data_IF_129354665924
#
_entry.id   IF_129354665924
#
_cell.length_a   1.000
_cell.length_b   1.000
_cell.length_c   1.000
_cell.angle_alpha   90.00
_cell.angle_beta   90.00
_cell.angle_gamma   90.00
#
_symmetry.space_group_name_H-M   'P 1'
#
loop_
_entity.id
_entity.type
_entity.pdbx_description
1 polymer ?
#
# COMPACT_ATOMS: atom_id res chain seq x y z
N UNK A 1 6.75 -3.71 -32.24
CA UNK A 1 5.12 -3.16 -32.48
C UNK A 1 4.65 -3.61 -32.61
N UNK A 2 3.82 -4.38 -31.70
CA UNK A 2 2.64 -5.06 -31.46
C UNK A 2 1.50 -5.08 -31.23
N UNK A 3 0.73 -5.11 -32.47
CA UNK A 3 -0.25 -4.25 -32.42
C UNK A 3 -1.27 -4.56 -31.34
N UNK A 4 -1.74 -3.41 -30.62
CA UNK A 4 -3.33 -3.52 -29.68
C UNK A 4 -4.45 -4.70 -29.86
N UNK A 5 -4.50 -4.83 -31.14
CA UNK A 5 -5.68 -5.78 -31.55
C UNK A 5 -6.03 -7.40 -31.63
N UNK A 6 -4.70 -7.99 -30.76
CA UNK A 6 -4.48 -9.11 -31.00
C UNK A 6 -4.29 -10.21 -29.64
N UNK A 7 -4.85 -9.09 -28.54
CA UNK A 7 -5.28 -9.23 -27.39
C UNK A 7 -6.60 -9.31 -26.97
N UNK A 8 -7.28 -8.79 -27.52
CA UNK A 8 -8.91 -9.03 -26.99
C UNK A 8 -9.90 -9.81 -28.27
N UNK A 9 -9.48 -11.64 -27.60
CA UNK A 9 -10.31 -11.95 -28.12
C UNK A 9 -9.79 -13.70 -27.93
N UNK A 10 -8.93 -13.71 -27.09
CA UNK A 10 -8.45 -14.92 -26.71
C UNK A 10 -8.88 -15.79 -25.54
N UNK A 11 -9.49 -16.95 -25.88
CA UNK A 11 -10.19 -17.66 -24.56
C UNK A 11 -9.55 -17.71 -23.60
N UNK A 12 -8.59 -17.25 -23.32
CA UNK A 12 -7.69 -17.40 -21.97
C UNK A 12 -7.59 -16.09 -21.70
N UNK A 13 -7.56 -14.98 -22.21
CA UNK A 13 -8.14 -13.33 -21.31
C UNK A 13 -9.36 -13.37 -21.24
N UNK A 14 -10.57 -13.80 -21.81
CA UNK A 14 -11.95 -14.02 -21.25
C UNK A 14 -11.39 -14.35 -19.75
N UNK A 15 -11.38 -15.56 -19.68
CA UNK A 15 -11.39 -16.58 -18.93
C UNK A 15 -10.44 -15.58 -17.58
N UNK A 16 -9.55 -14.81 -17.57
CA UNK A 16 -8.76 -14.39 -16.80
C UNK A 16 -9.49 -13.07 -15.91
N UNK A 17 -10.62 -12.77 -16.86
CA UNK A 17 -10.97 -11.36 -16.44
C UNK A 17 -12.12 -12.04 -15.83
N UNK A 18 -12.95 -12.89 -16.38
CA UNK A 18 -13.94 -13.26 -15.83
C UNK A 18 -14.24 -14.04 -14.56
N UNK A 19 -12.57 -14.34 -14.06
CA UNK A 19 -12.06 -15.01 -12.84
C UNK A 19 -11.78 -13.63 -11.85
N UNK A 20 -11.36 -12.62 -12.23
CA UNK A 20 -11.41 -11.83 -11.59
C UNK A 20 -12.37 -11.27 -11.12
N UNK A 21 -13.15 -10.65 -11.62
CA UNK A 21 -14.61 -10.01 -11.90
C UNK A 21 -15.24 -11.33 -10.74
N UNK A 22 -15.37 -12.43 -10.41
CA UNK A 22 -15.92 -13.15 -9.54
C UNK A 22 -15.39 -13.19 -8.11
N UNK A 23 -14.11 -12.90 -8.04
CA UNK A 23 -12.91 -12.56 -7.18
C UNK A 23 -13.63 -11.45 -6.70
N UNK A 24 -13.35 -10.26 -7.38
CA UNK A 24 -13.97 -9.11 -6.94
C UNK A 24 -15.55 -9.11 -6.10
N UNK A 25 -16.21 -9.73 -7.09
CA UNK A 25 -17.65 -9.90 -6.70
C UNK A 25 -17.44 -10.59 -5.31
N UNK A 26 -16.69 -11.85 -5.09
CA UNK A 26 -17.03 -12.41 -4.01
C UNK A 26 -16.11 -11.58 -2.40
N UNK A 27 -15.40 -10.86 -2.63
CA UNK A 27 -15.10 -9.99 -1.84
C UNK A 27 -15.57 -8.92 -1.65
N UNK A 28 -16.41 -8.58 -2.39
CA UNK A 28 -17.14 -7.26 -1.52
C UNK A 28 -18.64 -7.86 -1.27
N UNK A 29 -19.07 -8.54 -1.33
CA UNK A 29 -20.28 -9.40 -1.05
C UNK A 29 -19.99 -10.44 0.43
N UNK A 30 -18.93 -10.47 0.66
CA UNK A 30 -18.17 -11.55 1.48
C UNK A 30 -18.73 -13.30 1.39
N UNK A 31 -19.59 -13.52 0.87
CA UNK A 31 -20.20 -14.50 0.27
C UNK A 31 -21.47 -14.51 -0.55
N UNK A 32 -21.58 -15.77 -1.28
CA UNK A 32 -22.79 -15.35 -2.76
C UNK A 32 -22.63 -16.65 -3.29
N UNK A 33 -24.12 -17.24 -3.82
CA UNK A 33 -24.37 -18.21 -4.36
C UNK A 33 -23.95 -18.20 -5.59
N UNK A 34 -24.14 -19.04 -6.83
CA UNK A 34 -23.55 -18.65 -8.13
C UNK A 34 -24.55 -18.32 -9.34
N UNK A 35 -25.86 -18.06 -8.78
CA UNK A 35 -26.42 -17.47 -9.36
C UNK A 35 -26.45 -15.90 -8.84
N UNK A 36 -26.21 -15.28 -7.82
CA UNK A 36 -25.94 -14.05 -6.93
C UNK A 36 -24.90 -13.53 -8.11
N UNK A 37 -23.35 -14.05 -7.95
CA UNK A 37 -22.19 -13.54 -8.67
C UNK A 37 -22.78 -13.82 -10.16
N UNK A 38 -23.87 -14.53 -10.68
CA UNK A 38 -24.14 -14.26 -11.79
C UNK A 38 -24.37 -13.07 -12.60
N UNK A 39 -25.66 -12.93 -11.58
CA UNK A 39 -26.21 -11.67 -11.35
C UNK A 39 -26.05 -10.86 -11.14
N UNK A 40 -24.65 -10.96 -10.33
CA UNK A 40 -23.54 -8.99 -9.91
C UNK A 40 -22.39 -8.92 -11.09
N UNK A 41 -22.29 -9.49 -11.77
CA UNK A 41 -20.93 -9.59 -12.71
C UNK A 41 -21.09 -9.61 -14.68
N UNK A 42 -22.53 -9.86 -14.42
CA UNK A 42 -23.10 -9.94 -16.09
C UNK A 42 -22.71 -11.50 -16.34
N UNK A 43 -21.83 -12.26 -15.91
CA UNK A 43 -21.28 -13.20 -16.54
C UNK A 43 -22.16 -14.59 -16.82
N UNK A 44 -22.25 -14.93 -17.73
CA UNK A 44 -23.64 -16.40 -17.95
C UNK A 44 -23.16 -17.22 -16.68
N UNK A 45 -24.25 -17.75 -16.29
CA UNK A 45 -24.30 -18.98 -15.43
C UNK A 45 -23.53 -20.33 -15.55
N UNK A 46 -23.37 -20.36 -16.93
CA UNK A 46 -23.03 -22.24 -17.24
C UNK A 46 -21.63 -21.26 -17.13
N UNK A 47 -20.88 -20.89 -17.38
CA UNK A 47 -19.45 -19.47 -17.29
C UNK A 47 -19.36 -19.59 -15.95
N UNK A 48 -20.11 -19.20 -15.10
CA UNK A 48 -19.87 -19.04 -13.25
C UNK A 48 -19.82 -20.74 -12.80
N UNK A 49 -20.78 -21.31 -13.36
CA UNK A 49 -20.83 -22.96 -12.94
C UNK A 49 -19.20 -23.26 -12.87
N UNK A 50 -18.68 -23.19 -14.29
CA UNK A 50 -17.35 -23.74 -14.36
C UNK A 50 -16.35 -23.22 -13.84
N UNK A 51 -16.33 -22.22 -13.67
CA UNK A 51 -15.12 -20.76 -13.09
C UNK A 51 -14.89 -21.28 -11.57
N UNK A 52 -16.03 -21.37 -10.37
CA UNK A 52 -16.37 -21.24 -9.35
C UNK A 52 -16.04 -23.11 -9.31
N UNK A 53 -16.24 -23.66 -9.85
CA UNK A 53 -16.13 -25.32 -9.50
C UNK A 53 -14.14 -25.28 -9.79
N UNK A 54 -13.88 -24.77 -10.50
CA UNK A 54 -12.30 -24.75 -10.97
C UNK A 54 -11.62 -24.33 -9.55
N UNK A 55 -12.19 -23.05 -9.07
CA UNK A 55 -11.85 -22.21 -7.86
C UNK A 55 -11.87 -22.92 -6.88
N UNK A 56 -12.93 -23.54 -6.63
CA UNK A 56 -12.86 -24.41 -5.78
C UNK A 56 -12.31 -25.29 -5.79
N UNK A 57 -11.88 -26.28 -6.60
CA UNK A 57 -11.04 -27.43 -6.89
C UNK A 57 -9.73 -27.13 -6.60
N UNK A 58 -9.16 -25.64 -7.05
CA UNK A 58 -7.57 -25.01 -6.69
C UNK A 58 -7.63 -24.36 -5.16
N UNK A 59 -8.70 -24.31 -4.67
CA UNK A 59 -8.35 -24.48 -3.22
C UNK A 59 -8.84 -22.29 -2.97
N UNK A 60 -9.06 -21.51 -3.99
CA UNK A 60 -9.42 -20.23 -3.65
C UNK A 60 -10.11 -19.85 -3.50
N UNK A 61 -11.33 -21.07 -3.40
CA UNK A 61 -13.10 -20.61 -3.37
C UNK A 61 -13.25 -21.70 -1.80
N UNK A 62 -14.26 -21.32 -0.70
CA UNK A 62 -14.45 -21.88 -0.38
C UNK A 62 -15.88 -22.45 -0.36
N UNK A 63 -16.29 -23.56 -0.35
CA UNK A 63 -18.73 -23.93 -0.69
C UNK A 63 -18.49 -23.92 1.19
N UNK A 64 -19.56 -23.07 1.61
CA UNK A 64 -19.80 -22.94 2.93
C UNK A 64 -21.42 -24.01 2.89
N UNK A 65 -21.52 -24.67 2.27
CA UNK A 65 -22.47 -25.35 2.26
C UNK A 65 -23.73 -25.07 2.08
N UNK A 66 -24.97 -25.37 2.00
CA UNK A 66 -25.92 -24.63 1.52
C UNK A 66 -26.96 -23.82 2.39
N UNK A 67 -27.22 -22.12 1.80
CA UNK A 67 -28.19 -21.37 2.23
C UNK A 67 -29.30 -21.88 2.88
N UNK A 68 -29.49 -21.54 3.62
CA UNK A 68 -31.16 -21.88 4.72
C UNK A 68 -31.74 -21.13 4.00
N UNK A 69 -32.85 -22.17 3.28
CA UNK A 69 -33.92 -21.91 2.39
C UNK A 69 -35.30 -21.90 3.00
N UNK A 70 -36.12 -20.65 2.97
CA UNK A 70 -37.48 -21.11 3.20
C UNK A 70 -38.41 -21.49 2.26
N UNK A 71 -38.38 -23.11 1.13
CA UNK A 71 -39.02 -23.71 0.35
C UNK A 71 -38.27 -23.49 -0.42
N UNK A 72 -37.26 -23.60 -1.22
CA UNK A 72 -36.35 -24.00 -2.50
C UNK A 72 -35.67 -24.35 -2.51
N UNK A 73 -35.16 -25.15 -3.66
CA UNK A 73 -33.56 -25.99 -3.72
C UNK A 73 -32.64 -25.09 -3.11
N UNK A 74 -31.97 -25.76 -1.94
CA UNK A 74 -30.73 -25.20 -1.50
C UNK A 74 -29.97 -24.81 -2.07
N UNK A 75 -29.41 -23.63 -2.40
CA UNK A 75 -28.35 -23.12 -3.27
C UNK A 75 -26.88 -23.58 -2.44
N UNK A 76 -25.89 -24.00 -2.96
CA UNK A 76 -24.64 -23.85 -2.22
C UNK A 76 -24.11 -22.22 -2.37
N UNK A 77 -23.39 -21.49 -1.11
CA UNK A 77 -22.61 -20.71 -0.61
C UNK A 77 -21.56 -20.49 -0.83
N UNK A 78 -20.68 -19.88 -1.80
CA UNK A 78 -19.44 -19.84 -1.85
C UNK A 78 -18.69 -18.34 -0.75
N UNK A 79 -17.06 -18.50 -0.36
CA UNK A 79 -16.49 -17.31 0.01
C UNK A 79 -14.81 -17.41 -0.38
N UNK A 80 -14.58 -16.50 -0.77
CA UNK A 80 -13.24 -16.59 -1.14
C UNK A 80 -12.42 -16.98 0.01
N UNK A 81 -11.38 -17.80 -0.50
CA UNK A 81 -10.46 -18.68 0.86
C UNK A 81 -9.27 -17.50 0.91
N UNK A 82 -9.99 -17.16 2.16
CA UNK A 82 -8.70 -15.81 2.63
C UNK A 82 -7.32 -16.19 2.77
N UNK A 83 -7.00 -17.52 3.33
CA UNK A 83 -5.66 -18.36 4.05
C UNK A 83 -5.38 -19.32 2.11
N UNK A 84 -5.72 -19.07 1.35
CA UNK A 84 -5.40 -19.63 0.41
C UNK A 84 -3.91 -19.35 0.06
N UNK A 85 -3.31 -17.81 -0.18
CA UNK A 85 -2.30 -17.15 -0.52
C UNK A 85 -2.20 -16.20 0.89
N UNK A 86 -0.42 -16.31 1.06
CA UNK A 86 -0.13 -14.67 2.06
C UNK A 86 0.75 -13.94 1.06
N UNK A 87 1.19 -13.08 1.37
CA UNK A 87 1.70 -11.65 1.34
C UNK A 87 2.56 -11.43 2.30
N UNK A 88 3.91 -11.36 1.88
CA UNK A 88 4.96 -10.85 2.72
C UNK A 88 5.33 -9.25 2.39
N UNK A 89 5.12 -9.02 3.72
CA UNK A 89 5.59 -7.32 3.99
C UNK A 89 7.46 -7.55 4.40
N UNK A 90 8.45 -7.01 4.31
CA UNK A 90 9.60 -6.85 4.65
C UNK A 90 9.99 -5.12 4.81
N UNK A 91 10.29 -4.86 5.89
CA UNK A 91 11.04 -3.68 6.28
C UNK A 91 12.52 -3.95 6.53
N UNK A 92 13.00 -3.16 5.66
CA UNK A 92 14.66 -2.75 6.06
C UNK A 92 15.29 -1.76 7.17
N UNK A 93 15.74 -1.97 8.29
CA UNK A 93 15.89 -0.82 8.77
C UNK A 93 18.39 -0.89 8.94
N UNK A 94 18.46 0.00 9.33
CA UNK A 94 19.89 -0.42 9.46
C UNK A 94 20.14 -1.23 10.13
N UNK A 95 20.02 -1.47 11.22
CA UNK A 95 20.31 -2.89 12.23
C UNK A 95 19.65 -3.95 12.36
N UNK A 96 18.28 -3.52 11.54
CA UNK A 96 17.25 -5.23 11.57
C UNK A 96 16.64 -4.99 10.52
N UNK A 97 15.82 -6.10 9.82
CA UNK A 97 14.42 -6.41 9.39
C UNK A 97 13.89 -7.12 9.79
N UNK A 98 12.88 -6.85 9.60
CA UNK A 98 11.44 -7.04 10.12
C UNK A 98 10.26 -7.59 9.19
N UNK A 99 9.68 -8.89 9.45
CA UNK A 99 8.89 -9.02 8.68
C UNK A 99 7.26 -9.33 9.11
N UNK A 100 6.01 -8.92 7.95
CA UNK A 100 4.93 -9.22 8.47
C UNK A 100 4.25 -10.35 7.82
N UNK A 101 3.72 -11.32 7.65
CA UNK A 101 2.79 -12.33 7.05
C UNK A 101 1.60 -11.87 6.94
N UNK A 102 0.95 -11.78 5.98
CA UNK A 102 -0.83 -11.64 5.80
C UNK A 102 -1.43 -12.60 5.09
N UNK A 103 -2.48 -12.98 5.34
CA UNK A 103 -3.70 -13.27 4.41
C UNK A 103 -3.94 -12.35 3.36
N UNK A 104 -5.09 -12.66 2.68
CA UNK A 104 -5.75 -11.82 1.01
C UNK A 104 -6.39 -10.33 2.30
N UNK A 105 -6.93 -11.27 3.24
CA UNK A 105 -7.80 -9.27 3.87
C UNK A 105 -6.86 -8.91 4.50
N UNK A 106 -5.74 -8.94 4.59
CA UNK A 106 -4.44 -8.04 5.48
C UNK A 106 -4.40 -8.01 7.12
N UNK A 107 -4.93 -9.35 7.31
CA UNK A 107 -5.11 -10.05 8.72
C UNK A 107 -3.73 -10.38 9.25
N UNK A 108 -3.03 -9.66 10.12
CA UNK A 108 -2.12 -9.95 10.75
C UNK A 108 -1.61 -11.37 10.54
N UNK A 109 -0.87 -12.53 10.39
CA UNK A 109 -0.46 -14.16 11.14
C UNK A 109 0.74 -14.01 11.71
N UNK A 110 1.76 -12.98 11.31
CA UNK A 110 3.07 -13.68 12.22
C UNK A 110 3.93 -11.89 11.73
N UNK A 111 4.57 -11.67 12.56
CA UNK A 111 5.26 -10.41 12.78
C UNK A 111 6.65 -10.41 13.63
N UNK A 112 7.83 -10.76 12.97
CA UNK A 112 9.01 -10.82 13.87
C UNK A 112 10.41 -10.04 12.83
N UNK A 113 11.15 -10.07 13.77
CA UNK A 113 12.73 -9.36 13.72
C UNK A 113 13.85 -10.36 13.91
N UNK A 114 14.55 -10.18 12.64
CA UNK A 114 16.09 -10.26 12.73
C UNK A 114 17.22 -9.20 12.69
N UNK A 115 18.45 -9.68 13.47
CA UNK A 115 19.27 -8.24 13.40
C UNK A 115 19.60 -8.54 12.35
N UNK A 116 20.73 -7.69 11.59
CA UNK A 116 21.59 -7.58 10.22
C UNK A 116 23.19 -7.01 10.87
N UNK A 117 24.00 -7.81 10.38
CA UNK A 117 25.46 -7.07 10.38
C UNK A 117 25.76 -6.71 9.46
N UNK A 118 25.57 -4.93 10.13
CA UNK A 118 25.99 -4.21 9.35
C UNK A 118 27.31 -4.06 8.76
N UNK A 119 28.20 -4.86 8.69
CA UNK A 119 29.79 -5.06 8.05
C UNK A 119 29.34 -5.95 6.99
N UNK A 120 28.72 -6.42 6.83
CA UNK A 120 28.30 -7.49 6.09
C UNK A 120 27.42 -7.15 4.87
N UNK A 121 26.96 -7.80 3.55
CA UNK A 121 26.30 -6.96 2.43
C UNK A 121 25.18 -7.67 3.00
N UNK A 122 24.34 -6.25 2.96
CA UNK A 122 22.72 -6.69 2.99
C UNK A 122 21.51 -6.97 1.94
N UNK A 123 22.87 -7.12 1.07
CA UNK A 123 21.54 -7.45 0.02
C UNK A 123 21.49 -8.92 -0.06
N UNK A 124 22.79 -9.76 1.02
CA UNK A 124 23.01 -11.37 1.16
C UNK A 124 21.95 -10.96 1.81
N UNK A 125 22.47 -10.77 3.15
CA UNK A 125 21.31 -10.94 4.58
C UNK A 125 19.74 -10.83 3.89
N UNK A 126 19.61 -10.36 3.49
CA UNK A 126 18.25 -10.09 3.36
C UNK A 126 17.74 -10.63 2.00
N UNK A 127 18.54 -11.19 0.81
CA UNK A 127 17.94 -12.35 0.21
C UNK A 127 18.04 -13.74 0.70
N UNK A 128 19.01 -14.11 1.83
CA UNK A 128 19.29 -15.49 3.05
C UNK A 128 18.08 -15.13 3.56
N UNK A 129 17.24 -14.05 4.35
CA UNK A 129 16.33 -14.12 4.91
C UNK A 129 14.99 -13.96 4.68
N UNK A 130 14.73 -13.77 3.08
CA UNK A 130 13.56 -13.72 2.37
C UNK A 130 13.42 -15.73 2.06
N UNK A 131 14.94 -16.09 1.57
CA UNK A 131 14.82 -17.74 1.40
C UNK A 131 14.14 -18.32 2.37
N UNK A 132 14.45 -18.03 3.30
CA UNK A 132 14.50 -18.73 5.13
C UNK A 132 12.57 -18.61 5.34
N UNK A 133 12.08 -17.91 4.94
CA UNK A 133 10.59 -17.24 5.43
C UNK A 133 9.83 -17.72 4.51
N UNK A 134 10.50 -18.10 2.59
CA UNK A 134 9.65 -18.50 1.76
C UNK A 134 9.68 -20.12 1.65
N UNK A 135 10.39 -20.59 2.44
CA UNK A 135 10.80 -22.00 2.50
C UNK A 135 9.73 -22.20 3.60
N UNK A 136 9.50 -21.71 4.94
CA UNK A 136 8.73 -22.03 6.01
C UNK A 136 7.06 -21.65 5.64
N UNK A 137 7.06 -20.76 4.61
CA UNK A 137 5.57 -20.20 4.30
C UNK A 137 5.82 -20.38 2.54
N UNK A 138 5.58 -21.39 2.46
CA UNK A 138 5.44 -21.60 0.60
C UNK A 138 4.66 -21.08 -0.49
N UNK A 139 3.33 -21.03 0.19
CA UNK A 139 2.57 -20.07 -0.31
C UNK A 139 2.18 -18.67 -0.14
N UNK A 140 3.08 -18.16 0.05
CA UNK A 140 3.43 -16.53 -0.35
C UNK A 140 3.67 -16.19 -1.77
N UNK A 141 2.65 -15.41 -1.83
CA UNK A 141 2.68 -15.42 -3.92
C UNK A 141 3.75 -14.25 -4.36
N UNK A 142 3.70 -13.22 -3.05
CA UNK A 142 3.65 -11.62 -3.27
C UNK A 142 4.73 -10.86 -2.36
N UNK A 143 5.64 -10.08 -2.15
CA UNK A 143 6.42 -9.83 -1.49
C UNK A 143 6.63 -8.32 -1.79
N UNK A 144 6.29 -7.32 -0.20
CA UNK A 144 7.08 -6.18 -0.63
C UNK A 144 8.23 -5.61 0.45
N UNK A 145 9.20 -5.21 -0.30
CA UNK A 145 9.87 -4.49 0.60
C UNK A 145 10.52 -3.22 0.86
N UNK A 146 9.98 -2.89 2.04
CA UNK A 146 10.16 -1.21 2.38
C UNK A 146 11.66 -0.95 2.93
N UNK A 147 12.29 0.25 2.33
CA UNK A 147 13.80 0.66 2.25
C UNK A 147 13.59 2.36 2.62
N UNK A 148 14.63 2.45 3.58
CA UNK A 148 14.91 3.89 3.44
C UNK A 148 15.33 4.86 3.12
N UNK A 149 15.17 5.34 1.61
CA UNK A 149 15.64 5.92 0.70
C UNK A 149 14.52 5.77 -0.64
N UNK A 150 15.02 6.38 -1.20
CA UNK A 150 14.49 6.96 -2.94
C UNK A 150 14.63 5.45 -3.71
N UNK A 151 13.16 5.11 -4.17
CA UNK A 151 13.04 3.87 -5.38
C UNK A 151 12.31 3.99 -6.19
N UNK A 152 12.98 3.77 -7.69
CA UNK A 152 12.85 4.08 -8.80
C UNK A 152 11.16 3.38 -9.64
N UNK A 153 10.71 3.74 -10.66
CA UNK A 153 9.57 2.64 -10.81
C UNK A 153 9.84 1.57 -11.46
N UNK A 154 11.47 1.22 -11.85
CA UNK A 154 11.55 0.05 -12.26
C UNK A 154 12.65 -0.65 -10.78
N UNK A 155 12.06 -0.15 -9.70
CA UNK A 155 12.60 -1.03 -8.22
C UNK A 155 13.62 -0.96 -7.80
N UNK A 156 14.95 0.01 -8.62
CA UNK A 156 15.95 0.81 -8.00
C UNK A 156 16.32 1.53 -7.22
N UNK A 157 17.15 1.52 -6.06
CA UNK A 157 17.05 1.90 -4.83
C UNK A 157 18.47 2.69 -5.06
N UNK A 158 18.40 4.15 -4.16
CA UNK A 158 19.47 5.11 -4.06
C UNK A 158 18.86 5.94 -3.27
N UNK A 159 20.60 6.81 -2.75
CA UNK A 159 20.00 7.49 -1.93
C UNK A 159 20.04 7.13 -0.28
N UNK A 160 20.26 6.08 -0.09
CA UNK A 160 20.39 5.47 1.25
C UNK A 160 21.76 5.30 1.49
N UNK A 161 22.42 6.54 2.77
CA UNK A 161 23.63 6.31 2.88
C UNK A 161 24.07 5.26 3.45
N UNK A 162 23.01 4.76 4.82
CA UNK A 162 23.65 3.71 5.68
C UNK A 162 23.66 2.30 5.13
N UNK A 163 23.42 2.03 3.74
CA UNK A 163 23.53 1.29 2.68
C UNK A 163 24.41 1.01 1.30
N UNK A 164 25.64 1.59 1.28
CA UNK A 164 26.00 2.26 0.08
C UNK A 164 26.32 1.42 -0.85
N UNK A 165 25.86 -0.06 -1.10
CA UNK A 165 26.27 -0.94 -2.32
C UNK A 165 24.68 -1.20 -2.19
N UNK A 166 23.74 -0.05 -1.97
CA UNK A 166 22.33 0.18 -2.71
C UNK A 166 22.20 1.10 -3.49
N UNK A 167 23.54 2.01 -3.70
CA UNK A 167 23.59 3.50 -4.83
C UNK A 167 23.32 2.78 -6.63
N UNK A 168 21.93 3.27 -6.44
CA UNK A 168 21.76 2.84 -8.19
C UNK A 168 21.75 1.25 -7.99
N UNK A 169 21.10 0.05 -7.03
CA UNK A 169 20.89 -0.78 -7.46
C UNK A 169 19.35 -1.50 -7.83
N UNK A 170 19.72 -2.37 -8.72
CA UNK A 170 17.99 -2.96 -8.99
C UNK A 170 17.61 -4.02 -8.01
N UNK A 171 17.36 -3.40 -6.92
CA UNK A 171 17.03 -4.40 -5.63
C UNK A 171 15.33 -4.93 -6.18
N UNK A 172 14.65 -4.75 -6.61
CA UNK A 172 13.57 -5.17 -7.06
C UNK A 172 13.77 -6.39 -8.15
N UNK A 173 14.58 -6.26 -9.14
CA UNK A 173 14.79 -7.45 -10.33
C UNK A 173 15.59 -8.70 -9.50
N UNK A 174 16.64 -8.09 -8.44
CA UNK A 174 17.54 -8.92 -7.74
C UNK A 174 16.42 -9.79 -7.40
N UNK A 175 15.80 -8.88 -5.95
CA UNK A 175 14.78 -10.26 -5.49
C UNK A 175 13.37 -10.87 -5.93
N UNK A 176 13.26 -10.83 -6.89
CA UNK A 176 12.31 -11.41 -8.01
C UNK A 176 13.57 -12.78 -8.45
N UNK A 177 14.51 -12.70 -8.84
CA UNK A 177 15.63 -14.01 -9.26
C UNK A 177 15.45 -14.46 -7.65
N UNK A 178 15.71 -13.89 -6.44
CA UNK A 178 16.08 -14.98 -5.34
C UNK A 178 14.73 -15.73 -5.11
N UNK A 179 13.49 -14.68 -4.90
CA UNK A 179 12.49 -15.80 -4.72
C UNK A 179 11.64 -16.37 -5.40
N UNK A 180 11.95 -16.05 -6.51
CA UNK A 180 11.10 -16.72 -7.93
C UNK A 180 9.38 -16.22 -7.44
N UNK A 181 9.18 -15.14 -6.79
CA UNK A 181 8.13 -14.68 -6.20
C UNK A 181 7.79 -13.16 -6.91
N UNK A 182 7.02 -12.45 -7.16
CA UNK A 182 6.73 -11.13 -7.43
C UNK A 182 7.14 -10.17 -6.29
N UNK A 183 8.10 -9.37 -6.80
CA UNK A 183 8.18 -8.32 -5.75
C UNK A 183 8.06 -7.02 -5.90
N UNK A 184 7.79 -6.10 -4.98
CA UNK A 184 7.63 -4.50 -5.07
C UNK A 184 8.71 -4.12 -4.17
N UNK A 185 9.90 -2.93 -4.52
CA UNK A 185 10.07 -2.36 -3.27
C UNK A 185 9.53 -0.92 -3.85
N UNK A 186 9.84 -0.26 -2.48
CA UNK A 186 8.82 0.81 -2.10
C UNK A 186 9.20 1.86 -1.08
N UNK A 187 9.69 2.94 -1.31
CA UNK A 187 9.77 3.80 -0.13
C UNK A 187 9.33 3.62 1.11
N UNK A 188 9.84 4.30 2.25
CA UNK A 188 9.17 3.94 3.68
C UNK A 188 8.23 4.53 3.95
N UNK A 189 8.02 6.18 3.28
CA UNK A 189 7.34 7.49 3.47
C UNK A 189 5.80 7.07 2.86
N UNK A 190 6.11 6.27 1.77
CA UNK A 190 5.29 6.08 0.14
C UNK A 190 4.47 5.04 1.15
N UNK A 191 5.07 3.88 1.75
CA UNK A 191 4.42 2.81 2.49
C UNK A 191 3.18 3.31 3.81
N UNK A 192 4.03 4.04 4.00
CA UNK A 192 3.16 4.85 5.61
C UNK A 192 1.90 5.49 4.87
N UNK A 193 1.83 6.18 4.24
CA UNK A 193 0.97 6.87 3.04
C UNK A 193 -0.31 6.15 2.63
N UNK A 194 0.01 4.72 2.06
CA UNK A 194 -0.73 3.65 1.48
C UNK A 194 -0.95 2.82 2.57
N UNK A 195 -0.29 2.84 3.62
CA UNK A 195 -0.98 2.20 4.89
C UNK A 195 -2.56 2.23 5.52
N UNK A 196 -1.96 3.79 5.87
CA UNK A 196 -2.91 4.90 6.11
C UNK A 196 -4.35 4.93 5.67
N UNK A 197 -3.80 4.88 4.41
CA UNK A 197 -4.83 5.25 3.40
C UNK A 197 -5.98 3.89 3.50
N UNK A 198 -5.08 2.67 3.71
CA UNK A 198 -5.64 1.27 3.27
C UNK A 198 -6.79 1.00 5.00
N UNK A 199 -5.71 1.87 6.11
CA UNK A 199 -6.43 1.44 7.28
C UNK A 199 -7.91 2.52 7.27
N UNK A 200 -8.09 3.21 6.93
CA UNK A 200 -9.03 4.21 6.39
C UNK A 200 -9.86 3.31 5.62
N UNK A 201 -9.89 2.61 4.94
CA UNK A 201 -10.98 1.86 3.77
C UNK A 201 -11.38 0.96 4.79
N UNK A 202 -10.73 0.30 5.41
CA UNK A 202 -10.54 -0.97 6.47
C UNK A 202 -11.70 -0.58 7.20
N UNK A 203 -11.56 0.22 7.91
CA UNK A 203 -12.50 0.84 9.57
C UNK A 203 -13.59 1.97 9.12
N UNK A 204 -13.30 2.48 7.67
CA UNK A 204 -14.91 2.98 6.73
C UNK A 204 -16.12 1.68 6.71
N UNK A 205 -16.91 1.96 6.56
CA UNK A 205 -17.70 0.78 6.32
C UNK A 205 -18.01 1.41 4.87
N UNK A 206 -17.89 0.55 4.16
CA UNK A 206 -18.62 1.12 2.30
C UNK A 206 -19.91 0.72 2.17
N UNK A 207 -19.99 1.06 3.35
CA UNK A 207 -22.01 1.47 3.48
C UNK A 207 -22.12 2.97 4.42
N UNK A 208 -22.10 3.93 3.39
CA UNK A 208 -22.48 5.37 3.62
C UNK A 208 -23.47 5.34 5.07
N UNK A 209 -23.71 4.88 6.16
CA UNK A 209 -24.51 4.98 7.29
C UNK A 209 -24.10 6.23 7.76
N UNK A 210 -23.14 7.04 7.43
CA UNK A 210 -22.74 8.77 8.30
C UNK A 210 -22.78 9.09 7.02
N UNK A 211 -22.91 9.13 5.53
CA UNK A 211 -22.55 9.64 4.61
C UNK A 211 -21.51 10.27 4.07
N UNK A 212 -20.46 10.08 5.09
CA UNK A 212 -19.07 10.44 4.55
C UNK A 212 -18.46 9.26 3.10
N UNK A 213 -17.85 9.80 2.17
CA UNK A 213 -17.21 9.05 1.40
C UNK A 213 -15.77 8.93 1.56
N UNK A 214 -15.03 8.05 0.75
CA UNK A 214 -14.21 7.35 2.11
C UNK A 214 -12.95 8.23 0.99
N UNK A 215 -11.74 8.56 2.26
CA UNK A 215 -10.50 9.47 2.02
C UNK A 215 -9.97 9.25 0.28
N UNK A 216 -9.50 10.19 -0.39
CA UNK A 216 -8.87 9.71 -1.64
C UNK A 216 -7.95 10.36 -2.35
N UNK A 217 -7.86 11.58 -1.35
CA UNK A 217 -6.62 12.19 -1.65
C UNK A 217 -6.29 12.68 0.21
N UNK A 218 -5.12 12.41 0.34
CA UNK A 218 -3.82 13.15 1.38
C UNK A 218 -2.64 12.96 1.21
N UNK A 219 -1.99 13.64 2.24
CA UNK A 219 -0.63 13.81 1.95
C UNK A 219 -0.43 13.45 3.91
N UNK A 220 0.82 12.18 3.68
CA UNK A 220 1.57 12.12 5.42
C UNK A 220 2.60 12.62 4.75
N UNK A 221 2.84 13.52 6.11
CA UNK A 221 4.43 14.40 6.21
C UNK A 221 5.13 13.19 6.90
N UNK A 222 6.06 13.30 7.26
CA UNK A 222 7.28 12.81 8.07
C UNK A 222 8.53 13.43 8.37
N UNK A 223 8.63 14.23 9.54
CA UNK A 223 9.13 14.53 10.13
C UNK A 223 10.28 13.94 11.03
N UNK A 224 11.79 14.01 10.68
CA UNK A 224 12.85 12.94 11.35
C UNK A 224 13.93 14.17 11.57
N UNK A 225 14.25 14.41 12.52
CA UNK A 225 15.44 15.11 12.62
C UNK A 225 15.62 16.90 12.27
N UNK A 226 15.75 16.94 11.14
CA UNK A 226 15.62 17.91 9.58
C UNK A 226 15.17 17.01 8.18
N UNK A 227 15.05 15.92 8.44
CA UNK A 227 14.82 14.98 7.25
C UNK A 227 13.15 15.49 7.26
N UNK A 228 12.61 15.54 6.01
CA UNK A 228 11.17 15.95 5.83
C UNK A 228 10.71 15.12 4.36
N UNK A 229 10.29 14.24 4.27
CA UNK A 229 9.36 13.93 3.04
C UNK A 229 7.74 13.72 3.22
N UNK A 230 7.02 13.22 2.00
CA UNK A 230 5.65 13.22 2.16
C UNK A 230 5.50 11.76 1.23
N UNK A 231 4.68 11.43 1.70
CA UNK A 231 3.86 10.46 0.49
C UNK A 231 2.18 10.43 -0.04
N UNK A 232 2.09 10.96 -1.38
CA UNK A 232 1.22 11.51 -2.04
C UNK A 232 0.64 10.48 -2.28
N UNK A 233 -0.92 10.88 -2.12
CA UNK A 233 -2.06 9.84 -2.61
C UNK A 233 -2.78 10.89 -3.24
N UNK A 234 -3.16 10.89 -4.59
CA UNK A 234 -3.83 11.13 -5.23
C UNK A 234 -5.34 10.21 -6.04
N UNK A 235 -6.53 10.56 -5.56
CA UNK A 235 -7.38 9.26 -6.36
C UNK A 235 -7.54 8.11 -6.09
N UNK A 236 -6.87 8.13 -4.44
CA UNK A 236 -7.25 6.66 -4.08
C UNK A 236 -5.38 5.88 -4.30
N UNK A 237 -4.51 6.76 -5.38
CA UNK A 237 -3.32 5.84 -5.52
C UNK A 237 -2.39 6.67 -4.97
N UNK A 238 -1.01 6.25 -5.05
CA UNK A 238 0.48 6.67 -4.59
C UNK A 238 1.06 7.14 -6.02
N UNK A 239 1.06 8.75 -5.50
CA UNK A 239 1.66 9.55 -6.75
C UNK A 239 3.38 9.73 -6.71
N UNK A 240 4.19 9.34 -7.44
CA UNK A 240 5.07 9.14 -7.25
C UNK A 240 6.15 10.27 -8.08
N UNK A 241 5.27 10.92 -8.98
CA UNK A 241 6.08 11.81 -9.76
C UNK A 241 6.19 10.84 -11.39
N UNK A 242 7.22 11.40 -12.33
CA UNK A 242 7.67 11.37 -13.37
C UNK A 242 8.79 10.29 -13.29
N UNK A 243 9.64 10.98 -12.12
CA UNK A 243 10.80 10.26 -11.43
C UNK A 243 10.88 9.79 -10.29
N UNK A 244 9.52 9.08 -9.76
CA UNK A 244 10.13 9.30 -7.92
C UNK A 244 10.67 9.89 -7.38
N UNK A 245 10.36 11.13 -7.24
CA UNK A 245 10.32 12.26 -7.04
C UNK A 245 9.49 13.34 -6.12
N UNK A 246 8.36 12.96 -6.56
CA UNK A 246 7.15 13.82 -5.49
C UNK A 246 7.12 12.92 -4.26
N UNK A 247 7.34 14.39 -3.34
CA UNK A 247 7.32 13.66 -1.51
C UNK A 247 8.74 14.00 -1.05
N UNK A 248 9.21 14.56 -2.25
CA UNK A 248 11.24 14.85 -1.65
C UNK A 248 11.39 16.08 -0.87
N UNK A 249 10.40 16.22 0.10
CA UNK A 249 10.06 17.47 0.87
C UNK A 249 10.75 18.77 1.41
N UNK A 250 12.06 17.89 1.78
CA UNK A 250 13.40 18.09 2.56
C UNK A 250 13.81 19.36 1.45
N UNK A 251 13.43 18.98 -0.40
CA UNK A 251 13.96 19.65 -0.88
C UNK A 251 13.56 20.89 -1.64
N UNK A 252 12.42 21.17 -1.10
CA UNK A 252 11.56 22.32 -1.20
C UNK A 252 12.10 23.73 -0.60
N UNK A 253 12.17 24.65 -1.18
CA UNK A 253 12.55 25.95 -1.14
C UNK A 253 11.85 27.14 -0.35
N UNK A 254 11.87 27.64 1.09
CA UNK A 254 10.60 28.48 1.45
C UNK A 254 12.09 29.68 1.71
N UNK A 255 11.45 30.78 1.32
CA UNK A 255 12.38 31.99 1.13
C UNK A 255 13.36 31.64 0.40
N UNK A 256 14.95 32.00 1.30
CA UNK A 256 16.03 32.08 0.75
C UNK A 256 16.98 30.31 0.86
N UNK A 257 16.29 29.54 1.39
CA UNK A 257 17.13 28.58 1.30
C UNK A 257 16.13 26.96 1.75
N UNK A 258 17.05 26.40 1.30
CA UNK A 258 16.28 24.84 1.22
C UNK A 258 15.26 24.33 2.60
N UNK A 259 14.62 23.52 2.71
CA UNK A 259 13.83 23.48 4.25
C UNK A 259 14.85 23.01 5.23
N UNK A 260 15.42 22.01 4.77
CA UNK A 260 16.10 21.13 5.58
C UNK A 260 17.49 22.26 6.60
N UNK A 261 18.13 22.84 6.14
CA UNK A 261 19.17 24.01 6.39
C UNK A 261 17.63 25.12 6.93
N UNK A 262 17.11 25.34 6.69
CA UNK A 262 15.60 25.94 7.76
C UNK A 262 15.57 25.47 9.12
N UNK A 263 15.31 23.86 9.47
CA UNK A 263 15.68 23.21 10.15
C UNK A 263 16.01 23.02 11.21
N UNK A 264 17.37 23.09 10.52
CA UNK A 264 18.63 22.66 11.26
C UNK A 264 18.88 23.53 12.19
N UNK A 265 18.92 23.82 13.58
CA UNK A 265 19.19 24.72 14.82
C UNK A 265 18.15 25.45 15.55
N UNK A 266 16.61 25.09 14.32
CA UNK A 266 15.40 25.58 14.84
C UNK A 266 14.73 25.12 16.02
N UNK A 267 14.20 26.57 16.84
CA UNK A 267 13.21 26.01 17.79
C UNK A 267 11.93 25.16 17.51
N UNK A 268 11.18 24.53 18.60
CA UNK A 268 9.94 24.35 18.17
C UNK A 268 9.31 25.34 17.58
N UNK A 269 8.70 26.56 18.05
CA UNK A 269 8.25 27.72 17.54
C UNK A 269 8.30 27.64 15.71
N UNK A 270 9.92 27.88 15.96
CA UNK A 270 10.49 28.44 14.16
C UNK A 270 9.88 26.93 13.43
N UNK A 271 10.13 25.41 13.77
CA UNK A 271 10.24 24.80 13.52
C UNK A 271 8.11 24.72 12.80
N UNK A 272 7.50 24.86 13.76
CA UNK A 272 5.76 24.52 13.54
C UNK A 272 5.17 25.81 12.29
N UNK A 273 6.22 27.02 12.22
CA UNK A 273 5.94 27.69 11.35
C UNK A 273 6.37 27.32 9.62
N UNK A 274 7.54 26.97 9.67
CA UNK A 274 8.39 26.12 8.49
C UNK A 274 7.11 25.19 7.78
N UNK A 275 7.25 23.96 9.00
CA UNK A 275 5.93 23.08 8.30
C UNK A 275 4.37 23.27 8.37
N UNK A 276 4.13 24.99 8.88
CA UNK A 276 3.01 25.06 8.73
C UNK A 276 2.86 25.73 6.98
N UNK A 277 4.18 26.17 6.40
CA UNK A 277 4.32 26.97 5.42
C UNK A 277 3.72 25.97 4.23
N UNK A 278 4.77 24.86 4.82
CA UNK A 278 5.32 23.51 3.95
C UNK A 278 3.63 23.26 3.84
N UNK A 279 3.13 22.65 4.64
CA UNK A 279 1.75 22.48 4.49
C UNK A 279 0.17 22.99 3.74
N UNK A 280 0.60 24.22 3.73
CA UNK A 280 0.02 25.67 3.47
C UNK A 280 0.34 25.41 1.76
N UNK A 281 1.34 25.42 1.32
CA UNK A 281 2.00 24.93 -0.03
C UNK A 281 1.40 23.47 -0.85
N UNK A 282 1.50 22.84 -0.14
CA UNK A 282 0.82 21.46 -0.67
C UNK A 282 -0.92 21.60 -0.73
N UNK A 283 -1.44 22.00 0.70
CA UNK A 283 -2.74 22.73 0.18
C UNK A 283 -3.28 23.21 -0.72
N UNK A 284 -2.32 24.54 -1.29
CA UNK A 284 -2.71 24.97 -2.39
C UNK A 284 -2.60 24.34 -3.70
N UNK A 285 -1.46 23.03 -3.76
CA UNK A 285 -1.40 22.78 -4.75
C UNK A 285 -2.34 21.12 -5.05
N UNK A 286 -2.49 20.47 -4.15
CA UNK A 286 -2.86 19.35 -4.21
C UNK A 286 -4.34 19.14 -3.93
N UNK A 287 -4.57 20.10 -2.55
CA UNK A 287 -5.91 20.39 -2.20
C UNK A 287 -6.28 18.63 -1.29
N UNK A 288 -6.14 18.45 -0.87
CA UNK A 288 -6.05 17.02 0.16
C UNK A 288 -7.12 16.95 0.82
N UNK A 289 -7.90 15.98 0.88
CA UNK A 289 -9.01 15.72 2.16
C UNK A 289 -8.36 15.61 3.59
N UNK A 290 -7.15 14.93 3.78
CA UNK A 290 -6.44 15.09 4.97
C UNK A 290 -5.20 15.04 5.09
N UNK A 291 -4.73 15.49 5.70
CA UNK A 291 -3.06 15.71 6.40
C UNK A 291 -3.27 14.84 7.67
N UNK A 292 -1.73 13.79 7.38
CA UNK A 292 -1.17 13.14 8.01
C UNK A 292 -0.08 13.55 8.42
N UNK A 293 0.11 13.94 9.89
CA UNK A 293 1.74 14.21 10.62
C UNK A 293 1.92 12.94 11.35
N UNK A 294 3.59 12.73 11.17
CA UNK A 294 4.17 11.79 11.75
C UNK A 294 5.61 11.94 12.09
N UNK A 295 6.43 10.97 12.50
CA UNK A 295 7.87 11.21 13.21
C UNK A 295 7.83 12.11 14.29
N UNK A 296 8.70 13.04 14.65
CA UNK A 296 9.04 14.06 15.68
C UNK A 296 7.90 15.04 16.05
N UNK A 297 6.35 14.62 15.17
CA UNK A 297 5.45 15.67 15.66
C UNK A 297 4.58 15.23 16.35
N UNK A 298 4.33 16.07 17.68
CA UNK A 298 3.51 15.71 18.79
C UNK A 298 2.10 16.55 18.64
N UNK A 299 1.06 16.57 19.13
CA UNK A 299 -0.27 16.31 18.70
C UNK A 299 -0.56 18.11 19.23
N UNK A 300 0.35 18.88 20.33
CA UNK A 300 0.82 19.87 20.55
C UNK A 300 1.29 20.81 19.29
N UNK A 301 2.25 20.55 18.76
CA UNK A 301 2.65 21.02 17.48
C UNK A 301 1.58 20.82 16.60
N UNK A 302 0.70 19.62 15.94
CA UNK A 302 -0.21 19.35 15.16
C UNK A 302 -1.30 20.82 14.96
N UNK A 303 -2.01 20.65 16.10
CA UNK A 303 -3.04 21.77 17.07
C UNK A 303 -2.14 23.31 16.41
N UNK A 304 -0.51 23.39 16.77
CA UNK A 304 -0.44 24.72 16.30
C UNK A 304 -0.19 24.90 14.72
N UNK A 305 0.36 23.67 14.10
CA UNK A 305 0.11 23.66 13.14
C UNK A 305 -0.98 24.28 11.89
N UNK A 306 -1.92 23.27 12.73
CA UNK A 306 -3.09 23.23 12.16
C UNK A 306 -3.76 25.13 12.44
N UNK A 307 -3.48 25.82 13.62
CA UNK A 307 -4.29 26.83 13.69
C UNK A 307 -3.09 27.89 12.56
N UNK A 308 -1.51 28.00 12.61
CA UNK A 308 -0.95 28.64 11.38
C UNK A 308 -1.69 28.54 10.63
N UNK A 309 -2.00 27.44 10.22
CA UNK A 309 -2.75 27.23 8.83
C UNK A 309 -4.10 28.10 8.52
N UNK A 310 -5.02 28.02 9.47
CA UNK A 310 -6.08 28.37 9.31
C UNK A 310 -5.99 30.11 9.61
N UNK A 311 -4.84 30.77 9.45
CA UNK A 311 -4.71 32.09 9.44
C UNK A 311 -4.17 32.32 8.39
N UNK A 312 -3.92 31.73 7.10
CA UNK A 312 -3.22 31.77 6.11
C UNK A 312 -4.04 31.66 5.13
N UNK A 313 -5.02 30.35 5.35
CA UNK A 313 -6.04 29.94 4.36
C UNK A 313 -7.45 30.03 4.89
N UNK A 314 -8.71 30.36 3.62
CA UNK A 314 -10.00 29.71 4.38
C UNK A 314 -10.12 28.77 4.76
N UNK A 315 -11.31 28.69 5.51
CA UNK A 315 -11.55 27.81 6.60
C UNK A 315 -12.03 26.57 6.12
N UNK A 316 -12.29 27.22 4.72
CA UNK A 316 -13.22 25.87 3.98
C UNK A 316 -12.08 25.08 2.81
N UNK A 317 -10.78 25.48 2.78
CA UNK A 317 -9.68 24.54 2.18
C UNK A 317 -9.18 24.15 3.15
N UNK A 318 -8.97 24.30 4.38
CA UNK A 318 -7.90 23.63 5.33
C UNK A 318 -8.76 21.85 5.95
N UNK A 319 -7.89 20.73 6.02
CA UNK A 319 -8.02 19.87 5.33
C UNK A 319 -8.27 19.31 6.94
N UNK A 320 -8.65 17.78 7.17
CA UNK A 320 -8.99 17.09 8.60
C UNK A 320 -7.46 16.93 8.69
N UNK A 321 -6.81 17.03 9.83
CA UNK A 321 -5.60 16.73 10.65
C UNK A 321 -5.67 15.35 11.13
N UNK A 322 -4.74 14.61 10.96
CA UNK A 322 -4.35 13.47 11.88
C UNK A 322 -2.94 13.21 11.74
N UNK A 323 -2.54 12.72 13.40
CA UNK A 323 -1.08 12.38 13.78
C UNK A 323 -1.09 10.79 14.06
N UNK A 324 -0.21 10.71 13.46
CA UNK A 324 0.65 8.62 14.00
C UNK A 324 1.68 8.75 14.60
N UNK A 325 1.32 8.70 15.76
CA UNK A 325 3.11 8.80 16.63
C UNK A 325 3.83 7.69 16.21
N UNK A 326 3.39 6.57 15.73
CA UNK A 326 4.29 5.31 15.86
C UNK A 326 3.81 4.28 14.20
N UNK A 327 4.44 4.96 13.47
CA UNK A 327 3.51 4.34 11.90
C UNK A 327 4.05 3.08 11.33
N UNK A 328 4.58 2.01 12.51
CA UNK A 328 4.97 0.88 11.34
C UNK A 328 3.87 -0.03 11.37
N UNK A 329 2.61 0.49 12.12
CA UNK A 329 1.52 -0.89 11.29
C UNK A 329 1.28 0.03 10.12
N UNK A 330 1.08 1.31 10.54
CA UNK A 330 0.73 1.84 8.61
C UNK A 330 1.71 1.47 7.87
N UNK A 331 2.71 1.29 8.11
CA UNK A 331 3.99 1.07 7.32
C UNK A 331 3.86 -0.17 6.63
N UNK A 332 3.84 -1.51 7.67
CA UNK A 332 3.45 -2.87 7.26
C UNK A 332 2.13 -3.04 6.75
N UNK A 333 1.15 -2.62 6.91
CA UNK A 333 -0.78 -2.33 6.05
C UNK A 333 -0.08 -1.71 4.73
N UNK A 334 0.58 -1.13 4.76
CA UNK A 334 1.02 -0.33 2.98
C UNK A 334 1.79 -1.55 2.29
N UNK A 335 2.65 -1.90 2.67
CA UNK A 335 3.43 -2.82 2.10
C UNK A 335 2.89 -4.42 1.50
N UNK A 336 1.77 -4.48 2.48
CA UNK A 336 0.93 -5.68 2.24
C UNK A 336 -0.05 -5.46 0.86
N UNK A 337 -0.52 -4.18 1.32
CA UNK A 337 -1.57 -3.73 0.47
C UNK A 337 -1.00 -3.38 -1.23
N UNK A 338 0.49 -3.49 -0.72
CA UNK A 338 0.92 -2.80 -2.36
C UNK A 338 1.49 -4.24 -2.84
N UNK A 339 1.57 -5.60 -2.26
CA UNK A 339 1.93 -6.65 -2.45
C UNK A 339 0.59 -7.57 -3.23
N UNK A 340 -0.43 -7.43 -2.35
CA UNK A 340 -1.58 -7.72 -3.08
C UNK A 340 -1.76 -7.44 -4.19
N UNK A 341 -1.78 -5.57 -4.45
CA UNK A 341 -1.90 -5.13 -5.76
C UNK A 341 -1.24 -5.46 -6.51
N UNK A 342 0.30 -6.07 -6.70
CA UNK A 342 0.74 -6.78 -7.44
C UNK A 342 0.14 -8.36 -7.74
N UNK A 343 -0.99 -8.78 -7.15
CA UNK A 343 -1.65 -9.92 -7.51
C UNK A 343 -2.51 -9.55 -8.51
N UNK A 344 -3.57 -8.38 -8.15
CA UNK A 344 -4.54 -8.09 -8.85
C UNK A 344 -4.23 -7.59 -10.08
N UNK A 345 -2.91 -6.33 -10.51
CA UNK A 345 -2.92 -6.14 -11.62
C UNK A 345 -2.73 -7.27 -12.86
N UNK A 346 -2.57 -8.07 -12.19
CA UNK A 346 -2.65 -9.62 -13.66
C UNK A 346 -3.63 -9.02 -14.60
N UNK A 347 -4.64 -8.62 -14.08
CA UNK A 347 -6.29 -8.57 -14.60
C UNK A 347 -7.30 -7.42 -14.79
N UNK A 348 -6.40 -6.49 -14.93
CA UNK A 348 -6.55 -4.98 -15.50
C UNK A 348 -5.68 -4.90 -16.49
N UNK A 349 -6.82 -5.32 -17.35
CA UNK A 349 -7.06 -4.40 -19.34
C UNK A 349 -7.11 -3.39 -19.55
N UNK A 350 -5.81 -2.14 -19.39
CA UNK A 350 -5.95 -1.00 -19.68
C UNK A 350 -6.79 -1.08 -20.35
#
# INVERSE_FOLDING_TARGET
MTTKKDMTGKPTVIKEVNLGLLKDALAQMGQATRVELARRTGISQPTVNVLIKEMTEQGEVLNLGNADSTGGRKAAVYTLNQKHYHILSVVVRKEELEYCIFDLQLQKETREKKAIDTKGSYTGQLAGFLQEILKDVPDVRAVCVGVPGAVSKQGEVFAIPQIPEWEHFGLQAYLEKVCSRKVMVMNDINAVAMGYLTGERMNGSYTGEDGKLPVRNLVYLHVEGTGLGAGIIIDGRLYSGCNSFAGEAGYMQIGCDNLENQLTGADTAKREIILAKVLVNLICILNPEKIVLGGEITEKMTQHIKKQCCQWLPMWVVPEFALIPDSMEQYFMGLGQSALDLLDNQIRLH
#
